data_IF_564338662038
#
_entry.id   IF_564338662038
#
_cell.length_a   1.000
_cell.length_b   1.000
_cell.length_c   1.000
_cell.angle_alpha   90.00
_cell.angle_beta   90.00
_cell.angle_gamma   90.00
#
_symmetry.space_group_name_H-M   'P 1'
#
loop_
_entity.id
_entity.type
_entity.pdbx_description
1 polymer ?
#
# COMPACT_ATOMS: atom_id res chain seq x y z
N UNK A 1 10.06 32.73 -37.34
CA UNK A 1 8.62 31.57 -37.24
C UNK A 1 9.52 30.86 -36.61
N UNK A 2 9.13 30.50 -35.36
CA UNK A 2 9.32 28.91 -34.74
C UNK A 2 8.76 28.16 -35.59
N UNK A 3 9.06 27.07 -35.83
CA UNK A 3 8.76 25.65 -35.88
C UNK A 3 8.28 25.08 -34.88
N UNK A 4 7.18 24.93 -34.31
CA UNK A 4 5.98 24.08 -33.66
C UNK A 4 6.59 22.63 -34.07
N UNK A 5 7.74 22.04 -33.19
CA UNK A 5 7.47 20.61 -33.35
C UNK A 5 6.39 19.73 -33.38
N UNK A 6 6.03 19.34 -34.49
CA UNK A 6 4.87 18.16 -33.93
C UNK A 6 5.11 17.00 -32.74
N UNK A 7 6.19 17.14 -32.70
CA UNK A 7 6.50 16.04 -31.82
C UNK A 7 6.01 16.50 -30.41
N UNK A 8 6.13 17.86 -30.45
CA UNK A 8 6.18 18.44 -28.97
C UNK A 8 4.61 18.53 -28.57
N UNK A 9 3.96 18.80 -29.58
CA UNK A 9 2.28 18.67 -29.21
C UNK A 9 1.19 17.28 -29.08
N UNK A 10 2.40 16.53 -30.10
CA UNK A 10 1.86 15.14 -29.98
C UNK A 10 1.88 14.80 -27.66
N UNK A 11 2.95 14.66 -27.66
CA UNK A 11 3.48 14.66 -26.37
C UNK A 11 3.04 15.55 -25.77
N UNK A 12 2.64 16.78 -25.81
CA UNK A 12 1.58 17.56 -24.93
C UNK A 12 0.38 17.00 -24.72
N UNK A 13 -0.09 17.24 -26.05
CA UNK A 13 -1.60 16.21 -25.83
C UNK A 13 -2.18 15.12 -24.92
N UNK A 14 -0.79 13.99 -25.25
CA UNK A 14 -1.18 13.10 -24.44
C UNK A 14 -0.70 13.16 -22.67
N UNK A 15 0.03 13.95 -22.51
CA UNK A 15 -0.11 14.44 -21.35
C UNK A 15 -1.01 15.15 -21.19
N UNK A 16 -1.85 16.39 -21.42
CA UNK A 16 -3.00 17.04 -21.10
C UNK A 16 -3.96 16.26 -21.31
N UNK A 17 -4.60 14.95 -22.25
CA UNK A 17 -5.79 14.70 -21.93
C UNK A 17 -5.80 13.53 -20.74
N UNK A 18 -6.68 13.94 -19.65
CA UNK A 18 -7.03 13.17 -19.44
C UNK A 18 -7.21 11.50 -19.26
N UNK A 19 -7.37 10.99 -20.02
CA UNK A 19 -7.70 9.63 -20.22
C UNK A 19 -6.25 8.84 -20.58
N UNK A 20 -5.50 9.70 -21.31
CA UNK A 20 -4.53 8.88 -22.22
C UNK A 20 -3.32 9.02 -20.73
N UNK A 21 -3.31 10.16 -19.69
CA UNK A 21 -2.65 10.34 -18.60
C UNK A 21 -2.86 9.32 -18.00
N UNK A 22 -4.24 9.20 -17.61
CA UNK A 22 -4.71 7.99 -16.53
C UNK A 22 -4.28 6.86 -16.82
N UNK A 23 -4.20 6.61 -18.20
CA UNK A 23 -3.81 5.20 -19.09
C UNK A 23 -1.96 5.02 -18.92
N UNK A 24 -1.47 5.56 -19.33
CA UNK A 24 0.10 6.23 -19.56
C UNK A 24 0.40 5.71 -17.49
N UNK A 25 -0.63 6.43 -16.77
CA UNK A 25 -0.29 6.00 -15.30
C UNK A 25 -0.80 4.73 -14.38
N UNK A 26 -1.45 3.77 -15.06
CA UNK A 26 -1.45 2.39 -14.72
C UNK A 26 -0.65 1.60 -15.69
N UNK A 27 -0.07 1.72 -16.61
CA UNK A 27 0.54 1.28 -17.40
C UNK A 27 1.93 1.18 -16.72
N UNK A 28 2.73 2.82 -16.41
CA UNK A 28 4.24 2.67 -15.53
C UNK A 28 3.72 1.90 -14.43
N UNK A 29 2.45 2.24 -13.54
CA UNK A 29 2.08 1.72 -12.19
C UNK A 29 2.24 -0.01 -12.01
N UNK A 30 1.63 -0.96 -12.94
CA UNK A 30 1.78 -1.95 -13.58
C UNK A 30 3.25 -2.29 -14.10
N UNK A 31 3.92 -1.32 -14.81
CA UNK A 31 5.14 -1.71 -14.95
C UNK A 31 6.58 -1.71 -13.46
N UNK A 32 6.28 -0.62 -13.08
CA UNK A 32 6.55 -0.30 -11.62
C UNK A 32 6.52 -2.05 -10.20
N UNK A 33 5.09 -1.86 -10.52
CA UNK A 33 4.37 -3.24 -9.58
C UNK A 33 5.32 -4.69 -9.75
N UNK A 34 5.84 -4.98 -11.07
CA UNK A 34 6.17 -6.13 -12.10
C UNK A 34 7.92 -5.75 -11.18
N UNK A 35 8.39 -4.45 -11.24
CA UNK A 35 9.76 -4.55 -11.19
C UNK A 35 9.69 -4.65 -9.55
N UNK A 36 9.14 -4.27 -8.92
CA UNK A 36 9.14 -4.48 -7.27
C UNK A 36 9.11 -5.88 -6.85
N UNK A 37 7.93 -6.68 -7.35
CA UNK A 37 7.51 -7.88 -7.11
C UNK A 37 8.87 -8.91 -7.99
N UNK A 38 9.48 -8.73 -8.81
CA UNK A 38 11.20 -9.08 -9.40
C UNK A 38 11.70 -9.03 -8.63
N UNK A 39 12.01 -7.53 -8.19
CA UNK A 39 13.23 -7.44 -7.03
C UNK A 39 13.11 -8.08 -5.79
N UNK A 40 12.20 -8.02 -5.15
CA UNK A 40 11.22 -8.77 -3.56
C UNK A 40 12.08 -10.01 -4.28
N UNK A 41 11.45 -10.99 -5.22
CA UNK A 41 11.96 -12.12 -5.37
C UNK A 41 13.12 -12.98 -5.28
N UNK A 42 14.10 -11.73 -6.01
CA UNK A 42 15.68 -11.93 -5.94
C UNK A 42 16.03 -12.09 -5.24
N UNK A 43 15.61 -11.17 -4.50
CA UNK A 43 16.26 -10.37 -2.60
C UNK A 43 16.13 -11.98 -1.92
N UNK A 44 14.75 -12.76 -2.20
CA UNK A 44 14.28 -14.27 -0.77
C UNK A 44 15.55 -14.77 -1.42
N UNK A 45 16.71 -15.11 -2.19
CA UNK A 45 17.92 -15.84 -1.60
C UNK A 45 18.27 -14.91 -0.15
N UNK A 46 18.28 -14.23 0.49
CA UNK A 46 19.26 -13.91 1.09
C UNK A 46 18.22 -14.18 2.52
N UNK A 47 18.73 -15.03 3.73
CA UNK A 47 18.21 -15.40 4.84
C UNK A 47 17.51 -14.63 5.86
N UNK A 48 18.09 -13.65 5.86
CA UNK A 48 17.45 -12.33 6.67
C UNK A 48 16.31 -11.34 6.76
N UNK A 49 16.21 -11.75 5.16
CA UNK A 49 15.10 -11.25 4.39
C UNK A 49 13.87 -12.01 4.54
N UNK A 50 13.77 -12.94 4.18
CA UNK A 50 13.18 -14.47 4.25
C UNK A 50 12.33 -14.68 5.70
N UNK A 51 13.69 -14.42 6.58
CA UNK A 51 13.06 -14.52 7.84
C UNK A 51 12.22 -13.49 8.47
N UNK A 52 12.21 -11.92 8.15
CA UNK A 52 11.57 -10.53 8.25
C UNK A 52 10.29 -10.81 7.61
N UNK A 53 10.16 -11.26 6.18
CA UNK A 53 8.92 -10.83 5.52
C UNK A 53 8.33 -12.80 5.92
N UNK A 54 8.83 -13.37 6.34
CA UNK A 54 7.97 -14.96 6.93
C UNK A 54 7.31 -14.34 8.26
N UNK A 55 7.95 -13.23 9.04
CA UNK A 55 7.05 -12.91 10.09
C UNK A 55 5.94 -12.24 10.38
N UNK A 56 4.96 -12.56 10.67
CA UNK A 56 3.73 -11.86 10.40
C UNK A 56 3.72 -10.69 11.55
N UNK A 57 4.18 -10.14 12.67
CA UNK A 57 4.26 -8.98 13.40
C UNK A 57 5.18 -7.90 12.95
N UNK A 58 6.29 -8.59 12.09
CA UNK A 58 7.05 -7.74 11.06
C UNK A 58 6.56 -6.80 10.02
N UNK A 59 5.28 -7.85 9.60
CA UNK A 59 4.87 -7.67 8.45
C UNK A 59 3.70 -6.53 8.45
N UNK A 60 3.34 -6.49 9.95
CA UNK A 60 1.79 -6.11 10.17
C UNK A 60 2.57 -4.48 10.54
N UNK A 61 3.47 -4.29 11.03
CA UNK A 61 4.25 -2.75 11.33
C UNK A 61 5.28 -2.59 9.84
N UNK A 62 5.49 -3.51 9.14
CA UNK A 62 5.39 -3.12 7.54
C UNK A 62 4.26 -2.24 6.51
N UNK A 63 3.13 -3.20 6.85
CA UNK A 63 1.77 -2.95 6.54
C UNK A 63 1.86 -1.01 7.04
N UNK A 64 1.45 -1.10 8.21
CA UNK A 64 1.88 0.33 8.77
C UNK A 64 2.50 1.47 8.04
N UNK A 65 3.42 1.26 7.89
CA UNK A 65 4.70 2.30 7.39
C UNK A 65 4.50 2.00 5.81
N UNK A 66 4.71 1.21 5.31
CA UNK A 66 3.96 1.55 3.89
C UNK A 66 3.11 2.06 3.66
N UNK A 67 2.36 1.70 3.83
CA UNK A 67 0.97 2.45 3.89
C UNK A 67 0.84 4.59 4.57
N UNK A 68 1.34 4.49 5.59
CA UNK A 68 1.81 5.84 6.03
C UNK A 68 2.91 6.40 4.81
N UNK A 69 3.84 5.84 4.37
CA UNK A 69 4.84 6.12 3.06
C UNK A 69 3.84 6.77 1.64
N UNK A 70 3.25 5.75 1.58
CA UNK A 70 2.41 6.15 0.02
C UNK A 70 1.22 6.61 0.25
N UNK A 71 0.44 7.01 1.51
CA UNK A 71 -0.63 7.32 1.62
C UNK A 71 -1.51 6.84 0.65
N UNK A 72 -1.35 5.62 0.54
CA UNK A 72 -2.27 4.94 -0.28
C UNK A 72 -2.44 3.40 0.25
N UNK A 73 -3.71 3.12 1.00
CA UNK A 73 -3.87 1.95 1.23
C UNK A 73 -4.26 0.52 -0.02
N UNK A 74 -5.11 0.80 -0.86
CA UNK A 74 -5.24 0.72 -2.19
C UNK A 74 -3.72 -0.12 -2.63
N UNK A 75 -2.47 1.47 -2.83
CA UNK A 75 -1.54 0.65 -3.72
C UNK A 75 -0.91 -0.28 -2.60
N UNK A 76 -0.91 -0.15 -1.07
CA UNK A 76 -0.21 -1.07 -0.89
C UNK A 76 -0.87 -2.45 -0.79
N UNK A 77 -1.97 -2.67 -0.40
CA UNK A 77 -2.48 -3.74 -0.49
C UNK A 77 -2.41 -4.57 -2.05
N UNK A 78 -2.66 -4.04 -3.20
CA UNK A 78 -1.90 -4.51 -4.60
C UNK A 78 -0.68 -4.80 -4.73
N UNK A 79 0.96 -3.86 -3.78
CA UNK A 79 2.03 -4.64 -3.78
C UNK A 79 1.76 -5.80 -3.21
N UNK A 80 1.25 -5.88 -1.79
CA UNK A 80 1.11 -6.83 -1.37
C UNK A 80 0.41 -8.54 -1.63
N UNK A 81 -0.24 -8.05 -2.61
CA UNK A 81 -0.86 -9.01 -3.60
C UNK A 81 -0.14 -9.27 -4.59
N UNK A 82 0.60 -8.78 -4.89
CA UNK A 82 2.05 -8.96 -6.00
C UNK A 82 2.99 -9.65 -5.30
N UNK A 83 3.51 -9.63 -4.15
CA UNK A 83 4.45 -10.09 -3.57
C UNK A 83 3.82 -11.61 -3.11
N UNK A 84 2.92 -11.49 -2.50
CA UNK A 84 2.45 -13.54 -2.87
C UNK A 84 2.27 -13.73 -3.88
N UNK A 85 1.51 -13.12 -4.42
CA UNK A 85 1.76 -13.84 -6.15
C UNK A 85 3.40 -14.50 -6.84
N UNK A 86 4.03 -13.52 -6.35
CA UNK A 86 5.40 -14.00 -6.79
C UNK A 86 6.30 -15.01 -5.70
N UNK A 87 5.44 -15.27 -4.92
CA UNK A 87 5.89 -15.85 -3.90
C UNK A 87 7.31 -15.40 -2.70
N UNK A 88 7.18 -14.06 -2.90
CA UNK A 88 8.34 -13.48 -2.26
C UNK A 88 7.79 -13.19 -0.58
N UNK A 89 6.27 -13.01 -0.45
CA UNK A 89 5.61 -12.78 0.50
C UNK A 89 4.41 -14.05 1.18
N UNK A 90 4.73 -14.63 2.55
CA UNK A 90 4.23 -15.75 2.99
C UNK A 90 2.62 -15.40 3.35
N UNK A 91 1.51 -15.98 2.87
CA UNK A 91 0.30 -15.60 3.10
C UNK A 91 -0.46 -15.27 4.46
N UNK A 92 0.36 -16.00 5.70
CA UNK A 92 -0.16 -15.15 6.97
C UNK A 92 0.61 -13.85 7.07
N UNK A 93 2.11 -13.75 6.74
CA UNK A 93 2.57 -12.55 6.75
C UNK A 93 2.14 -11.04 5.96
N UNK A 94 1.37 -12.08 4.63
CA UNK A 94 0.80 -11.02 4.04
C UNK A 94 -0.67 -10.34 4.47
N UNK A 95 -1.35 -11.66 5.39
CA UNK A 95 -2.73 -11.12 5.82
C UNK A 95 -2.35 -9.61 7.30
N UNK A 96 -1.24 -10.17 7.73
CA UNK A 96 -0.98 -9.37 9.24
C UNK A 96 -0.58 -8.11 8.61
N UNK A 97 0.41 -7.67 7.34
CA UNK A 97 0.58 -6.27 6.23
C UNK A 97 -0.86 -5.83 6.03
N UNK A 98 -1.64 -6.58 5.56
CA UNK A 98 -3.27 -5.80 5.10
C UNK A 98 -3.51 -5.43 6.23
N UNK A 99 -3.35 -6.04 7.50
CA UNK A 99 -4.15 -5.74 8.93
C UNK A 99 -3.43 -4.14 9.25
N UNK A 100 -1.63 -3.78 8.94
CA UNK A 100 -1.60 -3.04 9.42
C UNK A 100 -1.50 -1.80 8.75
N UNK A 101 -1.83 -2.11 6.88
CA UNK A 101 -1.99 -1.12 5.93
C UNK A 101 -3.42 -0.56 6.56
N UNK A 102 -4.41 -1.21 7.37
CA UNK A 102 -5.54 -0.43 7.34
C UNK A 102 -5.23 0.50 8.67
N UNK A 103 -4.65 -0.07 9.40
CA UNK A 103 -4.10 1.13 11.08
C UNK A 103 -3.49 2.45 9.62
N UNK A 104 -2.08 1.94 8.78
CA UNK A 104 -0.97 2.84 7.93
C UNK A 104 -2.72 4.47 7.54
N UNK A 105 -3.86 3.53 6.87
CA UNK A 105 -5.06 4.25 6.30
C UNK A 105 -4.76 5.34 7.18
N UNK A 106 -5.51 4.98 8.82
CA UNK A 106 -6.09 5.75 9.65
C UNK A 106 -4.99 7.34 10.05
N UNK A 107 -3.61 6.70 9.83
CA UNK A 107 -2.45 7.81 10.29
C UNK A 107 -2.61 8.74 9.12
N UNK A 108 -3.17 8.87 7.51
CA UNK A 108 -3.00 9.22 6.79
C UNK A 108 -4.11 11.02 7.58
N UNK A 109 -5.45 10.31 8.05
CA UNK A 109 -6.22 11.68 8.57
C UNK A 109 -5.62 12.43 9.89
N UNK A 110 -4.67 12.13 10.35
CA UNK A 110 -3.91 12.26 11.30
C UNK A 110 -3.18 13.46 10.96
N UNK A 111 -1.94 12.77 10.02
CA UNK A 111 -1.09 13.59 9.30
C UNK A 111 -1.50 14.82 8.51
N UNK A 112 -2.71 14.79 8.00
CA UNK A 112 -3.65 15.92 7.16
C UNK A 112 -3.73 17.08 8.46
N UNK A 113 -3.83 16.42 9.12
CA UNK A 113 -4.97 17.16 10.13
C UNK A 113 -3.53 17.96 10.95
N UNK A 114 -2.53 17.57 10.83
CA UNK A 114 -1.38 18.34 11.51
C UNK A 114 -0.64 19.42 10.25
N UNK A 115 -0.63 18.93 9.31
CA UNK A 115 0.06 19.49 8.25
C UNK A 115 -0.76 20.33 7.28
N UNK A 116 -2.42 20.15 7.39
CA UNK A 116 -3.21 20.55 6.63
C UNK A 116 -4.08 22.13 7.49
N UNK A 117 -4.32 21.59 8.65
CA UNK A 117 -5.40 21.96 9.45
C UNK A 117 -4.78 23.03 10.56
N UNK A 118 -3.61 23.22 10.46
CA UNK A 118 -2.77 24.07 11.93
C UNK A 118 -3.04 22.96 12.89
N UNK A 119 -2.85 21.71 12.91
CA UNK A 119 -3.15 21.16 14.26
C UNK A 119 -3.94 19.88 14.37
N UNK A 120 -4.44 18.74 15.17
CA UNK A 120 -5.52 17.89 15.47
C UNK A 120 -6.40 18.10 14.67
N UNK A 121 -7.36 17.65 14.26
CA UNK A 121 -8.49 17.56 14.06
C UNK A 121 -9.71 18.13 15.42
N UNK A 122 -10.64 18.49 14.92
CA UNK A 122 -11.70 19.10 16.01
C UNK A 122 -12.53 18.60 15.70
N UNK A 123 -13.54 18.60 16.81
CA UNK A 123 -15.18 18.74 16.67
C UNK A 123 -15.28 17.16 15.79
N UNK A 124 -16.01 17.18 15.25
CA UNK A 124 -16.88 16.30 14.04
C UNK A 124 -15.72 14.91 13.22
N UNK A 125 -14.53 16.07 12.83
CA UNK A 125 -13.82 15.20 12.29
C UNK A 125 -12.96 14.67 13.42
N UNK A 126 -12.21 14.89 14.18
CA UNK A 126 -12.09 14.70 15.27
C UNK A 126 -12.36 12.91 15.52
N UNK A 127 -13.90 12.86 15.62
CA UNK A 127 -14.32 11.78 16.44
C UNK A 127 -14.78 10.99 15.62
N UNK A 128 -14.64 11.67 14.14
CA UNK A 128 -14.64 10.18 12.69
C UNK A 128 -13.07 9.26 12.69
N UNK A 129 -12.02 10.41 13.08
CA UNK A 129 -10.70 9.90 13.29
C UNK A 129 -10.32 8.98 14.22
N UNK A 130 -10.56 9.03 15.47
CA UNK A 130 -10.82 8.48 16.29
C UNK A 130 -11.46 7.44 16.48
N UNK A 131 -12.58 7.25 16.04
CA UNK A 131 -13.90 5.71 15.31
C UNK A 131 -12.84 4.98 14.21
N UNK A 132 -12.48 5.58 13.26
CA UNK A 132 -11.82 5.28 12.04
C UNK A 132 -10.54 4.31 12.93
N UNK A 133 -9.60 5.24 13.27
CA UNK A 133 -8.37 4.50 14.49
C UNK A 133 -9.22 3.50 14.64
N UNK A 134 -9.75 3.44 16.00
CA UNK A 134 -10.38 2.57 17.00
C UNK A 134 -10.93 1.54 16.13
N UNK A 135 -11.45 1.28 15.56
CA UNK A 135 -12.08 0.28 14.55
C UNK A 135 -10.71 -0.37 14.46
N UNK A 136 -10.04 0.39 13.42
CA UNK A 136 -8.72 -0.61 12.64
C UNK A 136 -7.88 -1.25 13.20
N UNK A 137 -8.02 -0.72 14.59
CA UNK A 137 -6.78 -1.15 15.77
C UNK A 137 -7.77 -2.35 16.45
N UNK A 138 -9.08 -2.12 16.65
CA UNK A 138 -9.80 -3.47 17.31
C UNK A 138 -9.84 -4.38 16.32
N UNK A 139 -9.74 -4.03 15.15
CA UNK A 139 -9.71 -5.47 14.30
C UNK A 139 -8.44 -6.23 14.07
N UNK A 140 -7.44 -5.14 14.08
CA UNK A 140 -5.88 -6.03 14.33
C UNK A 140 -5.71 -6.39 15.56
N UNK A 141 -5.65 -6.11 16.61
CA UNK A 141 -6.05 -7.22 18.28
C UNK A 141 -6.76 -7.96 17.69
N UNK A 142 -8.14 -7.96 17.21
CA UNK A 142 -8.68 -9.37 17.60
C UNK A 142 -8.04 -10.16 16.05
N UNK A 143 -7.44 -10.07 15.25
CA UNK A 143 -7.47 -11.06 13.88
C UNK A 143 -6.09 -11.16 13.67
N UNK A 144 -5.25 -10.14 14.34
CA UNK A 144 -3.31 -10.41 14.27
C UNK A 144 -3.52 -11.89 15.04
N UNK A 145 -3.53 -12.44 15.81
CA UNK A 145 -3.53 -13.53 16.45
C UNK A 145 -4.08 -15.12 15.79
N UNK A 146 -4.42 -14.34 14.86
CA UNK A 146 -5.03 -15.45 14.48
C UNK A 146 -5.24 -15.29 12.75
N UNK A 147 -3.69 -14.61 12.15
CA UNK A 147 -3.35 -14.95 11.05
C UNK A 147 -2.75 -16.09 10.46
N UNK A 148 -2.72 -17.39 10.77
CA UNK A 148 -2.27 -18.38 10.50
C UNK A 148 -3.00 -19.38 10.37
N UNK A 149 -4.60 -19.35 11.04
CA UNK A 149 -5.80 -19.89 10.78
C UNK A 149 -6.55 -19.32 9.59
N UNK A 150 -6.35 -18.34 9.71
CA UNK A 150 -6.95 -17.15 8.20
C UNK A 150 -5.89 -17.53 6.74
N UNK A 151 -5.40 -17.56 6.97
CA UNK A 151 -4.25 -17.84 5.82
C UNK A 151 -4.85 -19.52 5.87
N UNK A 152 -4.73 -20.43 6.59
CA UNK A 152 -4.91 -21.89 6.28
C UNK A 152 -5.96 -21.96 5.88
N UNK A 153 -7.39 -21.28 5.92
CA UNK A 153 -8.43 -21.41 5.04
C UNK A 153 -8.47 -20.57 4.17
N UNK A 154 -7.71 -19.43 3.68
CA UNK A 154 -7.96 -18.72 2.34
C UNK A 154 -7.13 -19.86 1.59
N UNK A 155 -6.17 -20.07 1.51
CA UNK A 155 -5.30 -21.38 1.21
C UNK A 155 -5.76 -22.36 0.71
N UNK A 156 -7.15 -22.25 0.82
CA UNK A 156 -8.08 -24.21 0.13
C UNK A 156 -9.05 -22.93 -1.12
N UNK A 157 -8.58 -22.29 -1.46
CA UNK A 157 -9.38 -21.36 -2.86
C UNK A 157 -8.28 -21.13 -3.66
#
# INVERSE_FOLDING_TARGET
QKKVNTMDMSVQWLLTNPVTTALVGLVIFYIGLKMFSGGMKSMGNMEHLTWFLGNPIYMFFGGIIMTLAWQSSSLSTTAIIALVASGALPLPAAVACVLGANIGTTGTIWLAGFFVSDGIPKGDTLRIAMAHTGMNLLMAIMLLPFVHHIAKYLSKF
#
